data_IF_848894936807
#
_entry.id   IF_848894936807
#
_cell.length_a   1.000
_cell.length_b   1.000
_cell.length_c   1.000
_cell.angle_alpha   90.00
_cell.angle_beta   90.00
_cell.angle_gamma   90.00
#
_symmetry.space_group_name_H-M   'P 1'
#
loop_
_entity.id
_entity.type
_entity.pdbx_description
1 polymer ?
#
# COMPACT_ATOMS: atom_id res chain seq x y z
N UNK A 1 11.31 4.25 -5.91
CA UNK A 1 12.69 3.56 -5.86
C UNK A 1 12.17 3.00 -5.13
N UNK A 2 12.04 1.61 -5.02
CA UNK A 2 11.89 0.52 -3.91
C UNK A 2 13.01 -0.43 -3.54
N UNK A 3 13.32 -0.41 -2.39
CA UNK A 3 13.99 -1.24 -1.49
C UNK A 3 13.97 -2.18 -1.25
N UNK A 4 13.96 -3.73 -1.59
CA UNK A 4 13.52 -4.96 -0.97
C UNK A 4 14.92 -5.50 0.09
N UNK A 5 14.84 -5.66 1.67
CA UNK A 5 16.00 -6.33 2.55
C UNK A 5 15.35 -7.64 3.35
N UNK A 6 16.67 -8.34 2.49
CA UNK A 6 16.27 -9.86 3.52
C UNK A 6 16.20 -9.84 4.88
N UNK A 7 16.02 -10.26 5.35
CA UNK A 7 15.34 -10.84 6.68
C UNK A 7 16.59 -11.64 7.07
N UNK A 8 17.11 -11.50 8.24
CA UNK A 8 18.70 -12.98 8.48
C UNK A 8 18.11 -13.96 8.55
N UNK A 9 18.77 -14.33 7.36
CA UNK A 9 18.83 -15.49 6.94
C UNK A 9 18.73 -16.12 5.33
N UNK A 10 18.44 -14.96 4.77
CA UNK A 10 18.10 -14.93 3.20
C UNK A 10 19.74 -14.81 2.63
N UNK A 11 20.33 -16.10 2.34
CA UNK A 11 21.86 -15.98 1.33
C UNK A 11 21.76 -14.88 0.37
N UNK A 12 23.09 -14.30 0.31
CA UNK A 12 23.12 -13.54 -1.17
C UNK A 12 22.82 -14.17 -2.05
N UNK A 13 22.83 -15.34 -2.26
CA UNK A 13 22.45 -16.46 -3.57
C UNK A 13 21.19 -16.41 -3.71
N UNK A 14 20.03 -16.06 -2.65
CA UNK A 14 18.86 -16.06 -2.77
C UNK A 14 18.40 -14.88 -3.53
N UNK A 15 18.91 -13.94 -2.99
CA UNK A 15 18.88 -12.22 -3.42
C UNK A 15 19.27 -12.23 -5.43
N UNK A 16 20.25 -12.57 -5.52
CA UNK A 16 21.20 -13.06 -6.87
C UNK A 16 20.27 -13.72 -7.53
N UNK A 17 19.78 -14.64 -7.22
CA UNK A 17 18.72 -15.50 -7.93
C UNK A 17 17.76 -14.74 -8.66
N UNK A 18 16.75 -14.13 -7.08
CA UNK A 18 15.58 -13.39 -7.66
C UNK A 18 15.98 -11.98 -8.81
N UNK A 19 17.15 -11.76 -8.87
CA UNK A 19 17.11 -10.37 -9.46
C UNK A 19 17.41 -10.66 -10.96
N UNK A 20 18.27 -11.89 -11.25
CA UNK A 20 18.63 -12.86 -12.21
C UNK A 20 17.17 -12.82 -13.14
N UNK A 21 16.13 -13.69 -12.04
CA UNK A 21 14.47 -14.06 -12.70
C UNK A 21 13.83 -12.95 -12.97
N UNK A 22 14.26 -11.72 -12.28
CA UNK A 22 13.17 -10.38 -12.54
C UNK A 22 14.16 -9.93 -13.98
N UNK A 23 15.16 -9.84 -14.05
CA UNK A 23 15.75 -9.52 -15.54
C UNK A 23 15.58 -10.04 -16.43
N UNK A 24 15.56 -11.79 -16.59
CA UNK A 24 15.21 -12.89 -17.53
C UNK A 24 13.72 -12.59 -18.19
N UNK A 25 12.98 -12.75 -17.09
CA UNK A 25 11.32 -12.78 -17.18
C UNK A 25 10.81 -11.84 -17.38
N UNK A 26 10.83 -10.34 -17.12
CA UNK A 26 10.41 -9.29 -16.65
C UNK A 26 11.08 -7.85 -17.70
N UNK A 27 12.29 -8.23 -18.06
CA UNK A 27 13.58 -7.35 -18.59
C UNK A 27 13.24 -6.26 -17.83
N UNK A 28 13.07 -6.91 -16.67
CA UNK A 28 13.92 -5.09 -15.08
C UNK A 28 15.03 -5.29 -14.52
N UNK A 29 15.35 -4.70 -14.77
CA UNK A 29 17.39 -4.71 -13.84
C UNK A 29 17.35 -4.13 -12.62
N UNK A 30 17.57 -4.40 -11.59
CA UNK A 30 17.07 -4.03 -9.99
C UNK A 30 18.93 -4.62 -9.78
N UNK A 31 19.34 -3.45 -9.01
CA UNK A 31 20.77 -3.57 -8.47
C UNK A 31 20.83 -3.69 -7.00
N UNK A 32 21.91 -5.09 -6.97
CA UNK A 32 22.25 -5.10 -5.41
C UNK A 32 22.71 -4.49 -4.81
N UNK A 33 22.28 -4.36 -3.25
CA UNK A 33 23.30 -3.62 -2.68
C UNK A 33 23.48 -4.15 -1.19
N UNK A 34 25.23 -4.85 -1.19
CA UNK A 34 25.92 -5.31 -0.07
C UNK A 34 25.02 -4.34 0.81
N UNK A 35 25.83 -5.39 2.25
CA UNK A 35 25.76 -4.83 3.44
C UNK A 35 26.64 -3.65 3.91
N UNK A 36 27.99 -3.46 3.64
CA UNK A 36 28.74 -2.57 3.77
C UNK A 36 28.84 -1.27 2.71
N UNK A 37 27.85 -1.32 1.80
CA UNK A 37 27.49 -0.35 0.71
C UNK A 37 26.30 0.46 1.26
N UNK A 38 25.32 -0.35 2.21
CA UNK A 38 23.66 -0.46 2.57
C UNK A 38 23.07 1.11 3.25
N UNK A 39 24.74 1.83 3.82
CA UNK A 39 24.30 3.18 4.52
C UNK A 39 24.37 4.03 3.07
N UNK A 40 24.68 3.65 1.74
CA UNK A 40 24.49 4.33 0.72
C UNK A 40 23.24 4.84 0.41
N UNK A 41 22.26 3.72 0.92
CA UNK A 41 20.76 3.79 0.51
C UNK A 41 20.13 3.74 1.57
N UNK A 42 20.18 3.57 2.45
CA UNK A 42 19.66 3.74 4.00
C UNK A 42 20.15 3.92 5.11
N UNK A 43 19.90 4.42 6.10
CA UNK A 43 20.69 5.14 7.76
C UNK A 43 19.97 3.74 8.52
N UNK A 44 20.31 2.95 8.03
CA UNK A 44 19.88 1.46 9.49
C UNK A 44 20.75 0.23 9.13
N UNK A 45 21.52 0.19 10.56
CA UNK A 45 22.25 -1.13 10.31
C UNK A 45 21.65 -2.41 10.89
N UNK A 46 20.35 -2.53 10.75
CA UNK A 46 19.64 -3.71 11.07
C UNK A 46 19.43 -4.61 9.98
N UNK A 47 19.43 -4.61 8.87
CA UNK A 47 19.48 -5.49 7.28
C UNK A 47 20.54 -5.80 7.06
N UNK A 48 20.82 -6.54 5.88
CA UNK A 48 22.17 -7.58 5.27
C UNK A 48 21.86 -7.37 3.57
N UNK A 49 21.50 -6.05 3.66
CA UNK A 49 22.31 -5.37 2.21
C UNK A 49 20.73 -5.34 1.43
N UNK A 50 20.63 -5.27 0.38
CA UNK A 50 19.04 -4.90 -0.37
C UNK A 50 19.13 -5.29 -1.74
N UNK A 51 18.18 -4.80 -2.57
CA UNK A 51 17.77 -4.55 -3.98
C UNK A 51 17.68 -3.71 -4.23
N UNK A 52 17.62 -2.76 -5.27
CA UNK A 52 17.26 -1.50 -5.50
C UNK A 52 16.66 -1.38 -6.76
N UNK A 53 15.90 -0.98 -7.04
CA UNK A 53 15.00 -0.60 -8.53
C UNK A 53 14.75 0.94 -8.60
N UNK A 54 15.83 1.40 -9.88
CA UNK A 54 16.12 2.45 -10.08
C UNK A 54 14.86 3.11 -11.23
N UNK A 55 13.84 2.32 -11.31
CA UNK A 55 12.59 3.10 -12.22
C UNK A 55 11.34 3.16 -11.23
N UNK A 56 11.05 2.36 -10.74
CA UNK A 56 10.16 2.63 -9.11
C UNK A 56 9.63 3.95 -9.05
N UNK A 57 8.74 4.27 -8.95
CA UNK A 57 8.42 5.89 -8.25
C UNK A 57 7.07 5.56 -6.85
N UNK A 58 7.28 6.65 -6.04
CA UNK A 58 6.57 6.77 -4.85
C UNK A 58 5.50 7.85 -5.63
N UNK A 59 3.93 7.81 -5.13
CA UNK A 59 2.89 8.67 -5.67
C UNK A 59 2.27 9.18 -3.89
N UNK A 60 1.26 10.09 -3.90
CA UNK A 60 0.62 10.07 -3.23
C UNK A 60 -0.84 9.98 -3.47
N UNK A 61 -1.46 8.59 -3.11
CA UNK A 61 -2.07 7.92 -3.56
C UNK A 61 -3.82 8.54 -3.81
N UNK A 62 -3.42 9.26 -2.46
CA UNK A 62 -5.90 10.69 -2.41
C UNK A 62 -5.14 11.46 -3.63
N UNK A 63 -4.36 11.93 -3.95
CA UNK A 63 -4.19 13.11 -5.01
C UNK A 63 -4.32 12.29 -6.15
N UNK A 64 -3.72 10.98 -6.19
CA UNK A 64 -3.98 10.54 -7.28
C UNK A 64 -5.40 10.03 -8.16
N UNK A 65 -6.22 9.67 -6.99
CA UNK A 65 -7.82 8.71 -7.07
C UNK A 65 -7.84 10.18 -7.20
N UNK A 66 -8.13 10.98 -6.48
CA UNK A 66 -8.66 12.58 -6.97
C UNK A 66 -8.27 13.21 -8.44
N UNK A 67 -7.09 12.60 -9.17
CA UNK A 67 -6.62 13.60 -10.52
C UNK A 67 -7.51 11.85 -11.21
N UNK A 68 -7.48 10.90 -10.86
CA UNK A 68 -8.55 10.27 -11.95
C UNK A 68 -10.39 10.14 -11.82
N UNK A 69 -10.53 10.50 -10.68
CA UNK A 69 -11.93 11.07 -10.44
C UNK A 69 -12.22 12.05 -11.35
N UNK A 70 -11.38 13.18 -11.27
CA UNK A 70 -11.45 14.43 -12.24
C UNK A 70 -10.96 13.67 -14.04
N UNK A 71 -10.76 12.97 -14.18
CA UNK A 71 -10.45 12.71 -15.61
C UNK A 71 -11.93 11.73 -16.11
N UNK A 72 -11.96 11.10 -15.30
CA UNK A 72 -13.45 10.03 -15.16
C UNK A 72 -14.95 11.19 -15.79
N UNK A 73 -14.52 12.05 -14.70
CA UNK A 73 -15.81 13.20 -15.34
C UNK A 73 -15.83 13.67 -16.30
N UNK A 74 -14.47 14.73 -16.82
CA UNK A 74 -14.13 15.18 -18.38
C UNK A 74 -14.40 14.50 -19.17
N UNK A 75 -14.45 12.76 -18.85
CA UNK A 75 -14.65 11.79 -19.73
C UNK A 75 -16.81 11.36 -19.94
N UNK A 76 -17.09 12.28 -18.96
CA UNK A 76 -18.61 11.95 -18.97
C UNK A 76 -19.11 11.26 -17.89
N UNK A 77 -17.98 10.98 -17.04
CA UNK A 77 -18.52 9.55 -16.06
C UNK A 77 -19.23 10.78 -15.07
N UNK A 78 -20.51 10.11 -14.46
CA UNK A 78 -21.04 10.13 -13.45
C UNK A 78 -20.34 9.89 -12.25
N UNK A 79 -20.08 10.68 -10.89
CA UNK A 79 -19.90 10.03 -9.55
C UNK A 79 -20.79 10.82 -8.43
N UNK A 80 -21.24 9.32 -7.43
CA UNK A 80 -22.34 10.01 -6.86
C UNK A 80 -21.58 9.09 -5.24
N UNK A 81 -21.01 9.82 -4.65
CA UNK A 81 -20.36 10.14 -2.99
C UNK A 81 -21.81 9.73 -2.51
N UNK A 82 -21.68 8.96 -1.49
CA UNK A 82 -22.50 8.40 0.21
C UNK A 82 -23.54 8.27 -0.34
N UNK A 83 -23.70 7.54 -1.50
CA UNK A 83 -24.88 6.56 -2.03
C UNK A 83 -24.26 5.24 -2.05
N UNK A 84 -24.19 4.28 -0.59
CA UNK A 84 -23.91 3.20 -0.25
C UNK A 84 -24.80 2.29 -1.01
N UNK A 85 -24.49 1.18 -2.26
CA UNK A 85 -25.56 0.54 -2.47
C UNK A 85 -25.74 -0.55 -1.33
N UNK A 86 -27.28 -0.78 -1.38
CA UNK A 86 -27.63 -1.54 -0.52
C UNK A 86 -28.52 -3.30 -0.91
N UNK A 87 -28.62 -3.20 -1.91
CA UNK A 87 -28.66 -4.55 -2.98
C UNK A 87 -28.43 -4.54 -4.13
N UNK A 88 -28.49 -5.32 -4.74
CA UNK A 88 -28.30 -5.95 -6.45
C UNK A 88 -28.68 -6.93 -6.64
N UNK A 89 -30.50 -6.87 -7.51
CA UNK A 89 -31.08 -7.67 -7.70
C UNK A 89 -31.10 -7.51 -9.62
N UNK A 90 -31.13 -9.09 -10.43
CA UNK A 90 -31.45 -9.22 -11.62
C UNK A 90 -32.86 -8.52 -11.74
N UNK A 91 -32.53 -7.63 -12.78
CA UNK A 91 -34.27 -7.15 -13.29
C UNK A 91 -34.35 -6.71 -14.86
N UNK A 92 -35.41 -6.86 -15.34
CA UNK A 92 -35.91 -6.30 -16.60
C UNK A 92 -36.09 -4.99 -16.39
N UNK A 93 -35.35 -4.10 -17.34
CA UNK A 93 -36.23 -2.80 -17.52
C UNK A 93 -36.12 -2.43 -19.24
N UNK A 94 -37.34 -1.97 -19.44
CA UNK A 94 -38.36 -2.09 -20.95
C UNK A 94 -37.53 -3.03 -21.91
N UNK A 95 -37.71 -3.97 -21.35
CA UNK A 95 -37.35 -5.35 -21.95
C UNK A 95 -36.07 -5.99 -22.05
N UNK A 96 -35.22 -5.10 -21.22
CA UNK A 96 -33.63 -5.60 -21.41
C UNK A 96 -33.15 -6.27 -19.87
N UNK A 97 -32.46 -7.28 -20.21
CA UNK A 97 -32.05 -7.74 -18.47
C UNK A 97 -30.85 -6.68 -17.78
N UNK A 98 -30.58 -7.08 -17.36
CA UNK A 98 -29.66 -5.84 -15.89
C UNK A 98 -29.84 -6.45 -14.57
N UNK A 99 -29.34 -5.32 -13.83
CA UNK A 99 -29.75 -4.61 -12.52
C UNK A 99 -30.11 -3.84 -11.72
N UNK A 100 -31.26 -4.31 -10.92
CA UNK A 100 -31.81 -2.42 -10.08
C UNK A 100 -30.80 -2.81 -8.50
N UNK A 101 -29.92 -1.76 -8.91
CA UNK A 101 -29.25 -1.40 -7.98
C UNK A 101 -30.31 -0.32 -6.91
N UNK A 102 -30.12 -0.80 -5.29
CA UNK A 102 -31.04 -0.15 -4.46
C UNK A 102 -29.77 0.85 -3.53
N UNK A 103 -29.63 1.67 -3.48
CA UNK A 103 -28.51 2.90 -2.99
C UNK A 103 -29.34 3.56 -1.42
N UNK A 104 -28.81 4.17 -0.63
CA UNK A 104 -29.11 4.64 0.15
C UNK A 104 -29.61 6.21 -0.66
N UNK A 105 -29.45 6.54 -1.77
CA UNK A 105 -30.16 7.52 -2.08
C UNK A 105 -31.11 7.48 -3.26
N UNK A 106 -31.47 5.87 -3.03
CA UNK A 106 -32.78 5.98 -4.49
C UNK A 106 -31.88 4.31 -4.78
N UNK A 107 -32.94 4.30 -6.03
CA UNK A 107 -33.13 2.91 -6.78
C UNK A 107 -32.49 3.73 -8.22
N UNK A 108 -31.37 2.59 -9.09
CA UNK A 108 -31.37 3.14 -10.46
C UNK A 108 -31.53 2.02 -10.88
N UNK A 109 -31.25 1.46 -12.59
CA UNK A 109 -31.03 0.23 -13.17
C UNK A 109 -30.03 0.61 -14.34
N UNK A 110 -29.01 -0.51 -14.00
CA UNK A 110 -27.91 -0.59 -14.48
C UNK A 110 -27.99 -2.21 -15.81
N UNK A 111 -27.40 -1.62 -16.96
CA UNK A 111 -27.43 -3.54 -17.41
C UNK A 111 -26.44 -4.06 -16.91
N UNK A 112 -25.44 -3.31 -16.84
CA UNK A 112 -24.05 -3.98 -16.46
C UNK A 112 -23.53 -3.39 -15.34
N UNK A 113 -22.81 -4.49 -13.97
CA UNK A 113 -22.23 -4.24 -12.91
C UNK A 113 -20.78 -4.70 -12.56
N UNK A 114 -20.16 -3.45 -12.29
CA UNK A 114 -18.60 -3.64 -12.04
C UNK A 114 -18.19 -3.44 -10.22
N UNK A 115 -17.96 -4.83 -9.71
CA UNK A 115 -18.04 -4.29 -8.42
C UNK A 115 -15.76 -4.10 -8.22
N UNK A 116 -16.33 -3.08 -7.33
CA UNK A 116 -14.68 -2.86 -7.32
C UNK A 116 -14.40 -2.19 -5.57
N UNK A 117 -15.03 -3.05 -4.73
CA UNK A 117 -14.61 -2.97 -3.74
C UNK A 117 -14.38 -3.32 -2.77
N UNK A 118 -12.84 -4.05 -3.23
CA UNK A 118 -11.65 -4.55 -2.39
C UNK A 118 -11.90 -5.47 -1.12
N UNK A 119 -11.17 -5.20 -0.40
CA UNK A 119 -11.45 -5.10 1.33
C UNK A 119 -12.72 -4.89 2.03
N UNK A 120 -13.17 -3.95 1.30
CA UNK A 120 -15.08 -3.81 1.69
C UNK A 120 -16.23 -4.02 1.29
N UNK A 121 -15.60 -5.09 0.51
CA UNK A 121 -16.79 -5.86 -0.32
C UNK A 121 -18.28 -6.77 0.89
N UNK A 122 -18.88 -6.26 0.70
CA UNK A 122 -20.02 -6.55 1.80
C UNK A 122 -21.16 -7.48 1.42
N UNK A 123 -22.05 -7.58 1.96
CA UNK A 123 -23.26 -8.97 1.61
C UNK A 123 -24.16 -8.22 0.52
N UNK A 124 -23.92 -7.43 -0.27
CA UNK A 124 -24.39 -7.18 -1.18
C UNK A 124 -24.25 -7.76 -2.63
N UNK A 125 -22.51 -8.91 -2.55
CA UNK A 125 -22.30 -9.23 -3.37
C UNK A 125 -21.85 -10.69 -2.57
N UNK A 126 -22.37 -11.67 -1.78
CA UNK A 126 -22.39 -13.07 -1.02
C UNK A 126 -20.81 -13.25 -2.03
N UNK A 127 -20.95 -14.15 -3.07
CA UNK A 127 -20.02 -14.68 -3.88
C UNK A 127 -18.73 -14.29 -3.95
N UNK A 128 -18.91 -12.99 -4.10
CA UNK A 128 -17.51 -11.88 -3.65
C UNK A 128 -17.10 -11.80 -2.47
N UNK A 129 -18.08 -11.85 -1.68
CA UNK A 129 -17.31 -11.66 0.25
C UNK A 129 -16.51 -12.95 0.17
N UNK A 130 -17.23 -13.98 -0.24
CA UNK A 130 -16.87 -15.66 0.35
C UNK A 130 -14.91 -15.96 -0.32
N UNK A 131 -14.44 -14.51 -0.98
CA UNK A 131 -13.34 -14.94 -2.03
C UNK A 131 -12.50 -13.53 -1.45
N UNK A 132 -13.18 -13.25 -0.44
CA UNK A 132 -11.77 -11.60 -0.18
C UNK A 132 -11.88 -11.54 1.54
N UNK A 133 -10.44 -11.98 2.15
CA UNK A 133 -10.15 -11.80 3.07
C UNK A 133 -9.63 -10.19 3.51
N UNK A 134 -9.85 -9.21 4.29
CA UNK A 134 -10.21 -7.96 4.48
C UNK A 134 -8.59 -7.97 5.42
N UNK A 135 -7.59 -7.40 4.88
CA UNK A 135 -6.01 -7.55 6.34
C UNK A 135 -6.13 -6.11 6.55
N UNK A 136 -5.75 -5.61 7.87
CA UNK A 136 -5.42 -4.62 8.39
C UNK A 136 -4.59 -4.09 8.21
N UNK A 137 -3.97 -2.95 7.48
CA UNK A 137 -2.79 -2.37 7.49
C UNK A 137 -2.70 -1.06 7.81
N UNK A 138 -1.63 -0.64 8.72
CA UNK A 138 -1.61 0.54 9.86
C UNK A 138 -0.44 1.61 8.99
N UNK A 139 -0.97 2.49 9.56
CA UNK A 139 0.57 3.64 9.25
C UNK A 139 0.95 4.45 9.91
N UNK A 140 1.98 5.01 10.70
CA UNK A 140 2.00 6.28 11.53
C UNK A 140 3.03 7.06 10.85
N UNK A 141 3.31 8.13 11.39
CA UNK A 141 3.48 9.88 10.78
C UNK A 141 4.40 10.00 11.71
N UNK A 142 5.73 10.22 11.44
CA UNK A 142 6.62 11.50 12.70
C UNK A 142 6.06 13.17 12.50
N UNK A 143 6.22 13.66 13.47
CA UNK A 143 6.98 15.31 13.19
C UNK A 143 7.61 15.35 11.78
N UNK A 144 7.85 16.51 11.81
CA UNK A 144 8.79 16.85 10.32
C UNK A 144 10.14 16.72 10.74
N UNK A 145 11.05 15.97 10.09
CA UNK A 145 12.10 16.01 10.49
C UNK A 145 13.08 16.80 10.41
N UNK A 146 14.51 17.26 11.31
CA UNK A 146 15.25 17.83 10.85
C UNK A 146 15.99 17.64 9.17
N UNK A 147 16.19 18.39 8.37
CA UNK A 147 16.73 18.06 7.18
C UNK A 147 18.03 16.93 6.75
N UNK A 148 18.80 17.28 7.94
CA UNK A 148 20.43 16.08 8.28
C UNK A 148 19.88 15.21 8.66
N UNK A 149 19.18 14.72 9.57
CA UNK A 149 18.19 13.95 9.56
C UNK A 149 17.53 13.07 9.17
N UNK A 150 16.91 14.18 7.84
CA UNK A 150 15.83 13.53 7.26
C UNK A 150 16.72 12.63 5.93
N UNK A 151 17.76 13.14 5.52
CA UNK A 151 18.86 12.92 4.18
C UNK A 151 19.53 11.84 4.87
N UNK A 152 20.11 11.11 6.27
CA UNK A 152 20.56 10.87 7.06
C UNK A 152 19.72 9.09 6.97
N UNK A 153 18.70 9.32 7.10
CA UNK A 153 17.58 8.21 7.24
C UNK A 153 17.54 7.20 6.19
N UNK A 154 16.95 8.57 4.97
CA UNK A 154 16.86 7.92 4.20
C UNK A 154 17.24 8.99 2.75
N UNK A 155 18.77 8.60 1.65
CA UNK A 155 19.64 9.70 1.44
C UNK A 155 19.36 10.08 0.07
N UNK A 156 18.40 9.21 -0.19
CA UNK A 156 17.29 9.03 -2.06
C UNK A 156 16.11 9.10 -2.27
N UNK A 157 15.67 9.15 -0.77
CA UNK A 157 13.88 9.40 -0.55
C UNK A 157 13.49 8.18 -1.07
N UNK A 158 13.87 7.06 -1.25
CA UNK A 158 13.32 5.71 -1.42
C UNK A 158 11.65 5.32 -1.03
N UNK A 159 10.86 4.33 -1.52
CA UNK A 159 9.81 3.75 -1.22
C UNK A 159 11.06 3.03 -0.72
N UNK A 160 10.70 1.99 0.70
CA UNK A 160 11.33 1.27 1.19
C UNK A 160 10.30 0.16 1.65
N UNK A 161 11.01 -1.27 1.51
CA UNK A 161 9.83 -2.47 2.27
C UNK A 161 10.92 -3.36 2.74
N UNK A 162 10.95 -3.87 3.77
CA UNK A 162 11.42 -4.94 4.00
C UNK A 162 10.85 -7.01 3.34
N UNK A 163 11.61 -7.73 3.70
CA UNK A 163 11.54 -8.79 3.26
C UNK A 163 10.64 -10.09 4.73
N UNK A 164 10.48 -9.28 5.30
CA UNK A 164 10.47 -9.83 6.76
C UNK A 164 8.61 -10.17 6.84
N UNK A 165 8.26 -11.56 7.19
CA UNK A 165 6.68 -12.34 6.85
C UNK A 165 5.75 -11.21 7.39
N UNK A 166 5.79 -10.09 8.54
CA UNK A 166 5.28 -9.03 8.68
C UNK A 166 6.60 -7.62 8.32
N UNK A 167 5.97 -7.39 6.90
CA UNK A 167 6.75 -6.58 6.13
C UNK A 167 6.61 -4.94 7.26
N UNK A 168 7.50 -4.53 7.37
CA UNK A 168 7.78 -3.17 7.42
C UNK A 168 7.44 -2.10 5.83
N UNK A 169 7.32 -1.07 5.49
CA UNK A 169 7.12 0.22 4.46
C UNK A 169 7.13 0.80 5.00
N UNK A 170 7.84 2.02 4.69
CA UNK A 170 8.46 3.20 5.04
C UNK A 170 8.83 3.98 3.89
N UNK A 171 8.71 5.16 4.08
CA UNK A 171 9.24 6.65 3.05
C UNK A 171 9.64 7.98 4.16
N UNK A 172 10.31 8.86 3.27
CA UNK A 172 9.97 9.97 3.73
C UNK A 172 8.82 10.84 3.05
N UNK A 173 7.71 11.35 3.38
CA UNK A 173 7.07 12.50 2.75
C UNK A 173 7.49 13.68 2.22
N UNK A 174 6.72 14.17 1.28
CA UNK A 174 7.47 15.72 0.97
C UNK A 174 8.46 16.71 1.86
N UNK A 175 7.29 16.49 2.72
CA UNK A 175 7.70 17.61 3.39
C UNK A 175 8.86 17.32 5.31
N UNK A 176 9.32 15.85 4.82
CA UNK A 176 10.06 15.03 5.24
C UNK A 176 9.99 14.29 6.78
N UNK A 177 8.48 13.82 6.87
CA UNK A 177 7.96 12.86 7.66
C UNK A 177 8.06 11.64 7.73
N UNK A 178 8.79 11.34 8.48
CA UNK A 178 8.38 9.62 8.26
C UNK A 178 7.74 8.84 8.56
N UNK A 179 6.85 8.29 7.17
CA UNK A 179 6.14 7.35 7.11
C UNK A 179 6.02 6.12 7.17
N UNK A 180 5.89 5.48 8.05
CA UNK A 180 5.87 3.92 8.40
C UNK A 180 4.63 2.92 9.04
N UNK A 181 4.91 1.81 7.41
CA UNK A 181 3.65 1.36 7.66
C UNK A 181 3.90 -0.65 7.64
N UNK A 182 3.24 -0.98 7.64
CA UNK A 182 3.15 -2.29 8.32
C UNK A 182 1.61 -2.96 8.63
N UNK A 183 2.04 -4.94 8.77
CA UNK A 183 0.86 -5.25 9.73
C UNK A 183 0.96 -5.34 11.38
N UNK A 184 0.23 -4.83 11.96
CA UNK A 184 0.01 -4.58 12.96
C UNK A 184 -1.03 -5.36 13.69
N UNK A 185 -2.23 -5.36 13.34
CA UNK A 185 -3.45 -5.96 14.10
C UNK A 185 -4.51 -6.74 12.29
N UNK A 186 -5.49 -7.39 13.11
CA UNK A 186 -6.04 -8.13 11.88
C UNK A 186 -7.80 -6.89 12.50
N UNK A 187 -8.29 -6.79 11.13
CA UNK A 187 -10.26 -6.48 11.43
C UNK A 187 -10.77 -7.26 12.46
N UNK A 188 -11.48 -6.21 13.01
CA UNK A 188 -12.12 -5.19 12.33
C UNK A 188 -11.27 -3.66 13.32
N UNK A 189 -11.60 -3.29 12.99
CA UNK A 189 -10.54 -1.80 13.45
C UNK A 189 -11.84 -1.25 14.56
N UNK A 190 -10.96 -0.81 15.39
CA UNK A 190 -11.47 -0.10 16.48
C UNK A 190 -10.56 0.98 17.20
N UNK A 191 -10.64 1.94 17.95
CA UNK A 191 -9.92 2.88 18.54
C UNK A 191 -8.63 2.03 19.34
N UNK A 192 -9.33 0.99 19.88
CA UNK A 192 -8.27 0.53 20.79
C UNK A 192 -7.22 -0.38 19.97
N UNK A 193 -7.37 -0.97 18.88
CA UNK A 193 -6.64 -2.07 17.86
C UNK A 193 -5.73 -0.77 16.96
N UNK A 194 -6.36 0.49 16.64
CA UNK A 194 -5.52 1.76 16.00
C UNK A 194 -4.25 1.92 17.26
N UNK A 195 -4.78 2.12 18.65
CA UNK A 195 -3.77 2.59 19.39
C UNK A 195 -2.49 1.28 19.20
N UNK A 196 -2.90 0.23 19.73
CA UNK A 196 -1.98 -0.91 19.70
C UNK A 196 -1.05 -0.59 18.41
N UNK A 197 -2.11 -1.01 17.42
CA UNK A 197 -1.16 -0.96 16.12
C UNK A 197 -0.10 -0.28 15.73
N UNK A 198 -0.42 1.43 16.25
CA UNK A 198 0.44 2.46 16.54
C UNK A 198 1.56 2.37 17.41
N UNK A 199 1.38 1.74 18.31
CA UNK A 199 2.47 1.35 19.37
C UNK A 199 3.32 0.23 19.16
N UNK A 200 2.64 -0.77 18.35
CA UNK A 200 3.30 -1.60 17.31
C UNK A 200 4.83 -1.36 16.06
N UNK A 201 4.03 -0.75 15.64
CA UNK A 201 4.55 0.35 14.47
C UNK A 201 5.65 1.35 15.22
N UNK A 202 5.22 2.14 16.46
CA UNK A 202 6.58 3.05 16.54
C UNK A 202 7.14 2.23 16.77
N UNK A 203 7.02 1.29 17.79
CA UNK A 203 8.65 0.29 18.24
C UNK A 203 9.23 -0.39 16.86
N UNK A 204 8.28 -0.62 16.08
CA UNK A 204 9.35 -1.02 15.02
C UNK A 204 10.05 -0.31 13.88
N UNK A 205 9.46 1.14 14.07
CA UNK A 205 9.89 2.39 13.33
C UNK A 205 11.51 2.38 14.24
N UNK A 206 11.65 2.27 15.87
CA UNK A 206 12.37 2.71 16.57
C UNK A 206 13.47 1.65 16.62
N UNK A 207 13.32 0.28 16.00
CA UNK A 207 14.24 -0.88 15.86
C UNK A 207 14.48 -0.45 14.84
N UNK A 208 14.31 0.43 13.21
CA UNK A 208 14.55 0.24 12.23
C UNK A 208 15.46 1.35 11.82
N UNK A 209 15.11 2.74 12.89
CA UNK A 209 15.96 3.82 12.83
C UNK A 209 15.61 4.15 14.43
N UNK A 210 16.87 3.49 15.47
CA UNK A 210 16.55 4.33 16.81
C UNK A 210 17.12 6.20 16.89
N UNK A 211 17.20 6.30 16.16
CA UNK A 211 17.07 7.97 16.22
C UNK A 211 15.53 8.81 16.13
N UNK A 212 14.83 8.00 15.44
CA UNK A 212 13.47 8.47 15.67
C UNK A 212 12.87 8.15 16.86
N UNK A 213 13.36 8.38 18.07
CA UNK A 213 12.57 8.01 19.83
C UNK A 213 12.39 9.47 20.04
#
# INVERSE_FOLDING_TARGET
>A
MSVRFPAAGTSRSLANKNTEVIAREFNHHLRIVPKDELRTELGSDIYFGGMVDEVSAGLNPAQYVAGLAGAAKNAGAAIFERARVEKLESAFHRGTQGWKVSTARGVLWARDVFVGTSGYTGSVTPGLKKKIIPIGSYIIATEILPPALASELSPHNRMIYDSKNYLYYYRLTPDRRMLFGGRAAFFPETEQTIRESAEILRRGMIHVYPRLR
#
